data_IF_063313516232
#
_entry.id   IF_063313516232
#
_cell.length_a   1.000
_cell.length_b   1.000
_cell.length_c   1.000
_cell.angle_alpha   90.00
_cell.angle_beta   90.00
_cell.angle_gamma   90.00
#
_symmetry.space_group_name_H-M   'P 1'
#
loop_
_entity.id
_entity.type
_entity.pdbx_description
1 polymer ?
#
# COMPACT_ATOMS: atom_id res chain seq x y z
N UNK A 1 -3.25 7.26 -10.18
CA UNK A 1 -3.34 6.75 -8.96
C UNK A 1 -1.65 6.28 -8.77
N UNK A 2 -1.15 7.74 -7.73
CA UNK A 2 -0.21 7.58 -6.75
C UNK A 2 0.09 6.76 -5.47
N UNK A 3 0.71 5.57 -5.81
CA UNK A 3 0.92 4.56 -4.01
C UNK A 3 2.45 5.45 -3.61
N UNK A 4 2.61 5.68 -2.93
CA UNK A 4 3.56 5.73 -1.35
C UNK A 4 3.53 4.94 -0.16
N UNK A 5 4.66 3.99 -0.62
CA UNK A 5 5.28 3.72 0.67
C UNK A 5 5.91 3.83 1.39
N UNK A 6 6.03 3.29 2.63
CA UNK A 6 6.59 3.63 3.85
C UNK A 6 7.39 2.57 4.51
N UNK A 7 8.27 2.61 5.19
CA UNK A 7 8.82 1.56 6.44
C UNK A 7 9.26 0.26 5.28
N UNK A 8 8.47 -0.69 6.13
CA UNK A 8 8.10 -2.34 5.92
C UNK A 8 7.86 -2.51 4.11
N UNK A 9 6.74 -1.35 3.91
CA UNK A 9 5.83 -1.73 2.71
C UNK A 9 6.95 -0.98 2.09
N UNK A 10 8.07 0.06 2.16
CA UNK A 10 8.86 0.40 0.78
C UNK A 10 9.71 -0.65 0.48
N UNK A 11 10.48 -1.44 1.41
CA UNK A 11 11.02 -2.09 1.55
C UNK A 11 11.07 -3.47 0.82
N UNK A 12 8.96 -3.72 0.95
CA UNK A 12 9.51 -5.12 0.33
C UNK A 12 8.73 -4.75 -0.84
N UNK A 13 8.28 -3.42 -1.33
CA UNK A 13 7.97 -3.06 -2.94
C UNK A 13 9.15 -2.91 -3.39
N UNK A 14 10.10 -2.31 -2.79
CA UNK A 14 11.59 -1.66 -3.69
C UNK A 14 11.34 -0.79 -4.18
N UNK A 15 10.29 0.16 -3.62
CA UNK A 15 10.10 1.70 -4.68
C UNK A 15 9.34 2.14 -3.55
N UNK A 16 9.76 3.72 -3.65
CA UNK A 16 9.52 4.69 -2.49
C UNK A 16 7.97 5.37 -2.96
N UNK A 17 7.68 5.18 -4.30
CA UNK A 17 6.30 5.38 -4.69
C UNK A 17 6.54 5.24 -6.53
N UNK A 18 5.38 4.67 -6.60
CA UNK A 18 5.16 4.77 -7.53
C UNK A 18 3.52 4.87 -8.98
N UNK A 19 3.15 5.45 -9.91
CA UNK A 19 1.96 5.69 -10.24
C UNK A 19 1.68 4.14 -10.95
N UNK A 20 0.30 3.77 -10.70
CA UNK A 20 -0.40 2.60 -11.02
C UNK A 20 -1.46 2.96 -11.54
N UNK A 21 -2.03 2.61 -13.20
CA UNK A 21 -3.51 2.38 -13.39
C UNK A 21 -4.34 1.73 -12.69
N UNK A 22 -5.43 1.86 -11.94
CA UNK A 22 -6.44 1.16 -12.58
C UNK A 22 -7.64 1.18 -11.90
N UNK A 23 -8.17 0.05 -12.07
CA UNK A 23 -9.65 0.17 -12.14
C UNK A 23 -10.81 -0.32 -10.85
N UNK A 24 -9.81 -0.33 -9.89
CA UNK A 24 -10.49 -0.47 -8.28
C UNK A 24 -11.38 0.25 -7.64
N UNK A 25 -12.65 0.40 -7.62
CA UNK A 25 -13.64 1.26 -7.10
C UNK A 25 -13.41 1.05 -5.39
N UNK A 26 -12.32 0.33 -4.53
CA UNK A 26 -12.60 0.29 -3.34
C UNK A 26 -11.06 0.32 -2.85
N UNK A 27 -10.92 0.91 -2.08
CA UNK A 27 -9.69 0.86 -1.12
C UNK A 27 -9.38 -0.75 -1.07
N UNK A 28 -10.13 -1.86 -0.70
CA UNK A 28 -9.72 -3.23 -0.36
C UNK A 28 -9.73 -3.91 -1.84
N UNK A 29 -10.09 -3.45 -3.11
CA UNK A 29 -9.18 -3.88 -4.33
C UNK A 29 -7.83 -3.22 -4.73
N UNK A 30 -8.00 -2.11 -4.67
CA UNK A 30 -6.66 -1.38 -4.82
C UNK A 30 -5.69 -2.10 -4.02
N UNK A 31 -5.57 -2.67 -2.75
CA UNK A 31 -4.51 -3.49 -1.98
C UNK A 31 -4.24 -4.86 -2.72
N UNK A 32 -5.55 -5.17 -2.86
CA UNK A 32 -5.26 -6.66 -3.59
C UNK A 32 -4.43 -6.78 -4.71
N UNK A 33 -4.68 -5.02 -5.42
CA UNK A 33 -4.05 -5.58 -6.60
C UNK A 33 -2.60 -4.95 -6.38
N UNK A 34 -2.12 -3.94 -5.44
CA UNK A 34 -0.84 -3.78 -4.86
C UNK A 34 -0.12 -5.04 -4.83
N UNK A 35 -1.30 -6.50 -3.75
CA UNK A 35 -0.29 -7.13 -2.78
C UNK A 35 0.27 -8.71 -4.34
N UNK A 36 -0.46 -8.58 -5.35
CA UNK A 36 -0.02 -8.93 -6.50
C UNK A 36 1.17 -8.64 -7.25
N UNK A 37 1.61 -6.95 -6.79
CA UNK A 37 2.67 -6.88 -7.80
C UNK A 37 3.96 -7.38 -7.47
N UNK A 38 5.22 -7.71 -8.07
CA UNK A 38 6.41 -8.21 -7.58
C UNK A 38 7.22 -7.81 -6.76
N UNK A 39 7.66 -8.50 -5.96
CA UNK A 39 8.56 -8.06 -4.90
C UNK A 39 9.46 -7.99 -5.18
N UNK A 40 10.24 -6.66 -5.47
CA UNK A 40 11.03 -5.83 -6.14
C UNK A 40 12.08 -5.66 -4.81
N UNK A 41 12.10 -5.64 -3.74
CA UNK A 41 12.51 -5.81 -2.78
C UNK A 41 12.59 -6.48 -1.95
N UNK A 42 13.18 -6.55 -0.48
CA UNK A 42 13.31 -7.74 0.86
C UNK A 42 12.65 -6.41 1.98
N UNK A 43 12.43 -7.77 2.96
CA UNK A 43 12.04 -6.84 4.73
C UNK A 43 13.22 -7.61 4.72
N UNK A 44 13.70 -6.99 6.38
CA UNK A 44 14.42 -8.15 6.86
C UNK A 44 13.83 -9.37 7.63
N UNK A 45 12.53 -9.02 7.75
CA UNK A 45 11.78 -10.39 8.46
C UNK A 45 11.41 -11.39 7.36
N UNK A 46 12.17 -10.96 5.77
CA UNK A 46 11.38 -11.75 4.86
C UNK A 46 9.94 -11.80 4.43
N UNK A 47 8.80 -11.06 5.29
CA UNK A 47 7.70 -10.35 4.43
C UNK A 47 7.64 -10.10 3.05
N UNK A 48 6.63 -11.16 2.49
CA UNK A 48 6.03 -10.46 1.25
C UNK A 48 5.38 -9.09 1.07
N UNK A 49 5.35 -8.55 0.14
CA UNK A 49 4.33 -7.09 -0.21
C UNK A 49 2.88 -7.53 0.16
N UNK A 50 2.61 -8.95 0.20
CA UNK A 50 1.24 -8.99 0.61
C UNK A 50 1.03 -8.97 1.88
N UNK A 51 1.92 -9.61 2.62
CA UNK A 51 1.89 -9.72 3.99
C UNK A 51 1.72 -8.71 4.85
N UNK A 52 2.84 -8.04 4.26
CA UNK A 52 2.87 -6.13 4.93
C UNK A 52 1.89 -5.66 4.65
N UNK A 53 1.09 -5.18 3.85
CA UNK A 53 0.17 -4.89 3.58
C UNK A 53 -1.24 -4.79 4.24
N UNK A 54 -1.19 -6.51 4.81
CA UNK A 54 -2.25 -6.95 5.32
C UNK A 54 -2.07 -6.32 6.91
N UNK A 55 -0.72 -5.63 7.24
CA UNK A 55 -1.13 -5.20 8.65
C UNK A 55 -0.41 -3.13 8.42
N UNK A 56 -1.26 -2.82 7.49
CA UNK A 56 -1.06 -1.48 6.81
C UNK A 56 -2.31 -0.73 7.43
N UNK A 57 -1.94 0.28 7.76
CA UNK A 57 -3.11 1.91 7.82
C UNK A 57 -2.39 2.43 6.50
N UNK A 58 -4.16 2.58 6.00
CA UNK A 58 -4.25 3.35 4.52
C UNK A 58 -4.58 4.94 4.28
N UNK A 59 -3.83 5.81 3.97
CA UNK A 59 -4.53 7.47 3.66
C UNK A 59 -4.71 7.54 2.08
N UNK A 60 -6.03 7.84 2.28
CA UNK A 60 -6.18 7.95 0.66
C UNK A 60 -6.76 9.70 0.86
N UNK A 61 -6.10 10.39 -0.03
CA UNK A 61 -6.22 12.25 -0.03
C UNK A 61 -5.68 12.58 0.76
N UNK A 62 -4.20 11.66 1.75
CA UNK A 62 -4.44 12.57 3.16
C UNK A 62 -4.85 12.13 4.20
N UNK A 63 -6.42 11.31 3.92
CA UNK A 63 -7.42 11.24 4.94
C UNK A 63 -7.30 9.26 5.35
N UNK A 64 -7.38 8.94 6.80
CA UNK A 64 -7.30 7.78 7.21
C UNK A 64 -8.62 7.33 6.11
N UNK A 65 -8.36 5.68 5.80
CA UNK A 65 -9.50 5.26 5.11
C UNK A 65 -9.62 3.59 5.66
N UNK A 66 -10.74 3.32 5.71
CA UNK A 66 -11.07 1.75 5.89
C UNK A 66 -11.15 1.20 4.39
N UNK A 67 -11.47 -0.19 4.57
CA UNK A 67 -10.81 -1.21 2.99
C UNK A 67 -12.25 -0.83 2.26
N UNK A 68 -13.56 -0.48 2.64
CA UNK A 68 -14.33 -0.05 1.93
C UNK A 68 -14.39 1.27 1.75
N UNK A 69 -13.46 2.52 1.44
CA UNK A 69 -13.44 3.32 0.85
C UNK A 69 -13.34 3.33 -0.51
N UNK A 70 -14.43 4.22 -0.89
CA UNK A 70 -14.17 4.43 -2.36
C UNK A 70 -12.87 5.30 -2.88
N UNK A 71 -12.68 4.62 -3.91
CA UNK A 71 -11.47 5.45 -4.31
C UNK A 71 -11.27 5.76 -5.83
N UNK A 72 -12.39 5.64 -6.62
CA UNK A 72 -12.72 5.83 -7.82
C UNK A 72 -12.06 7.88 -8.28
N UNK A 73 -12.00 8.40 -7.45
CA UNK A 73 -11.62 9.66 -8.20
C UNK A 73 -10.45 10.24 -7.04
N UNK A 74 -9.54 9.17 -6.72
CA UNK A 74 -8.45 9.81 -5.55
C UNK A 74 -7.19 9.34 -6.64
N UNK A 75 -6.13 10.40 -5.96
CA UNK A 75 -5.38 10.42 -6.62
C UNK A 75 -4.21 10.43 -6.21
N UNK A 76 -4.02 9.92 -4.91
CA UNK A 76 -2.64 9.63 -3.90
C UNK A 76 -3.59 8.43 -2.66
N UNK A 77 -2.49 6.92 -2.43
CA UNK A 77 -2.88 6.50 -1.43
C UNK A 77 -0.91 6.44 -0.46
N UNK A 78 -1.45 6.27 0.79
CA UNK A 78 0.00 6.28 1.47
C UNK A 78 -0.87 5.11 1.88
N UNK A 79 0.73 3.87 1.78
CA UNK A 79 0.85 2.51 2.93
C UNK A 79 1.86 2.82 3.50
N UNK A 80 1.09 2.67 4.94
CA UNK A 80 1.58 2.97 6.52
C UNK A 80 1.85 2.01 7.39
N UNK A 81 2.74 1.46 7.45
CA UNK A 81 3.03 0.17 8.19
C UNK A 81 2.89 0.65 9.66
N UNK A 82 2.58 -0.33 10.44
CA UNK A 82 2.16 -0.33 11.98
C UNK A 82 3.96 0.18 12.18
N UNK A 83 4.40 0.80 13.25
CA UNK A 83 5.41 1.51 13.65
C UNK A 83 6.21 -0.26 14.58
N UNK A 84 7.40 -0.24 13.85
CA UNK A 84 7.96 -1.31 14.71
C UNK A 84 8.51 -0.63 15.90
N UNK A 85 7.86 -1.40 17.26
CA UNK A 85 8.17 -1.08 18.23
C UNK A 85 7.68 0.36 18.39
N UNK A 86 6.48 0.57 18.58
CA UNK A 86 5.48 1.10 18.94
C UNK A 86 4.32 1.48 18.42
#
# INVERSE_FOLDING_TARGET
MDIHYFAAARAARGLAHERITTTAATLAELVDELGRLPDTGTTDSGLSLAQVLSRCSFLVDGRHAEMDTMIGTAGRVDVLPPFAGG
#
